data_IF_217405365602
#
_entry.id   IF_217405365602
#
_cell.length_a   1.000
_cell.length_b   1.000
_cell.length_c   1.000
_cell.angle_alpha   90.00
_cell.angle_beta   90.00
_cell.angle_gamma   90.00
#
_symmetry.space_group_name_H-M   'P 1'
#
loop_
_entity.id
_entity.type
_entity.pdbx_description
1 polymer ?
#
# COMPACT_ATOMS: atom_id res chain seq x y z
N UNK A 1 -7.41 -11.28 -10.89
CA UNK A 1 -5.86 -10.31 -10.17
C UNK A 1 -5.14 -11.62 -9.29
N UNK A 2 -3.90 -11.56 -9.70
CA UNK A 2 -2.74 -12.78 -9.14
C UNK A 2 -2.48 -11.69 -7.91
N UNK A 3 -2.48 -11.63 -6.40
CA UNK A 3 -2.00 -10.72 -5.29
C UNK A 3 -1.16 -11.33 -5.06
N UNK A 4 -0.24 -12.65 -4.96
CA UNK A 4 0.81 -13.19 -4.61
C UNK A 4 1.97 -12.96 -5.80
N UNK A 5 1.42 -12.81 -6.84
CA UNK A 5 2.71 -12.21 -8.44
C UNK A 5 2.61 -10.37 -8.04
N UNK A 6 1.80 -10.09 -7.22
CA UNK A 6 2.24 -8.57 -6.59
C UNK A 6 2.73 -8.31 -5.51
N UNK A 7 2.57 -8.55 -4.40
CA UNK A 7 3.04 -9.07 -3.74
C UNK A 7 4.95 -9.37 -3.65
N UNK A 8 4.99 -10.19 -3.98
CA UNK A 8 6.42 -10.97 -4.53
C UNK A 8 7.72 -9.65 -5.15
N UNK A 9 6.72 -8.65 -5.84
CA UNK A 9 7.18 -8.06 -6.86
C UNK A 9 7.66 -6.74 -5.76
N UNK A 10 7.14 -6.57 -4.66
CA UNK A 10 6.85 -5.22 -3.53
C UNK A 10 8.37 -5.37 -2.98
N UNK A 11 8.97 -3.86 -3.41
CA UNK A 11 10.09 -4.04 -2.41
C UNK A 11 10.26 -4.03 -0.99
N UNK A 12 11.07 -4.39 0.32
CA UNK A 12 10.86 -4.61 1.64
C UNK A 12 10.34 -2.98 2.39
N UNK A 13 10.81 -2.01 1.66
CA UNK A 13 10.01 -0.56 1.88
C UNK A 13 8.19 -0.30 1.75
N UNK A 14 7.86 -0.87 0.26
CA UNK A 14 6.87 -0.96 -0.26
C UNK A 14 6.01 -2.09 0.98
N UNK A 15 6.59 -3.44 1.10
CA UNK A 15 5.53 -4.35 2.59
C UNK A 15 5.68 -3.46 3.37
N UNK A 16 6.51 -3.16 3.85
CA UNK A 16 6.45 -2.69 5.44
C UNK A 16 5.56 -1.48 5.67
N UNK A 17 5.69 -0.60 4.15
CA UNK A 17 4.11 0.13 4.34
C UNK A 17 2.90 -0.33 4.18
N UNK A 18 3.00 -0.86 3.33
CA UNK A 18 1.31 -1.85 2.94
C UNK A 18 1.39 -2.41 4.50
N UNK A 19 1.98 -2.89 5.12
CA UNK A 19 1.65 -3.52 6.35
C UNK A 19 1.56 -2.34 7.42
N UNK A 20 1.59 -1.28 7.62
CA UNK A 20 1.85 -0.06 8.44
C UNK A 20 0.44 0.71 7.98
N UNK A 21 -0.16 0.00 6.98
CA UNK A 21 -1.69 0.73 6.56
C UNK A 21 -2.55 -0.06 6.85
N UNK A 22 -3.77 0.78 6.75
CA UNK A 22 -5.31 0.01 6.46
C UNK A 22 -6.08 0.65 5.32
N UNK A 23 -7.37 0.04 5.66
CA UNK A 23 -8.60 1.21 4.77
C UNK A 23 -8.51 2.72 5.45
N UNK A 24 -8.01 2.44 7.07
CA UNK A 24 -8.28 4.29 7.74
C UNK A 24 -7.43 4.33 7.13
N UNK A 25 -7.57 6.00 6.13
CA UNK A 25 -6.51 7.09 6.10
C UNK A 25 -5.87 7.84 6.92
N UNK A 26 -4.56 7.61 7.22
CA UNK A 26 -3.24 8.71 8.20
C UNK A 26 -2.32 9.01 7.63
N UNK A 27 -2.09 9.62 8.10
CA UNK A 27 -0.74 10.87 8.16
C UNK A 27 0.77 10.00 7.86
N UNK A 28 1.14 9.69 6.36
CA UNK A 28 2.48 9.11 7.01
C UNK A 28 3.58 10.07 7.12
N UNK A 29 4.62 9.91 7.81
CA UNK A 29 5.82 10.67 7.61
C UNK A 29 7.02 10.18 6.62
N UNK A 30 8.05 9.70 7.11
CA UNK A 30 8.62 9.06 6.06
C UNK A 30 8.24 8.05 5.22
N UNK A 31 7.36 7.37 5.53
CA UNK A 31 6.80 6.68 4.61
C UNK A 31 5.64 7.12 3.23
N UNK A 32 5.51 8.11 3.57
CA UNK A 32 4.85 9.59 2.61
C UNK A 32 5.07 9.05 1.13
N UNK A 33 6.45 8.80 0.59
CA UNK A 33 7.09 9.51 -0.86
C UNK A 33 7.03 7.68 -1.57
N UNK A 34 6.49 6.71 -0.41
CA UNK A 34 6.59 5.19 -0.51
C UNK A 34 4.98 5.32 -0.84
N UNK A 35 3.96 5.35 -0.24
CA UNK A 35 2.54 5.72 -0.02
C UNK A 35 2.13 6.25 -1.41
N UNK A 36 2.29 7.45 -2.16
CA UNK A 36 2.73 8.20 -2.82
C UNK A 36 3.04 7.22 -4.74
N UNK A 37 3.94 6.28 -4.65
CA UNK A 37 4.64 5.34 -5.77
C UNK A 37 3.42 4.11 -5.46
N UNK A 38 3.03 4.42 -4.26
CA UNK A 38 1.87 2.60 -4.28
C UNK A 38 0.38 2.95 -4.80
N UNK A 39 0.46 4.57 -4.82
CA UNK A 39 -1.04 5.12 -5.16
C UNK A 39 -1.20 5.10 -6.63
N UNK A 40 -0.06 5.26 -7.41
CA UNK A 40 -0.05 5.37 -8.75
C UNK A 40 -0.06 3.51 -9.59
N UNK A 41 -0.74 3.29 -10.26
CA UNK A 41 -0.44 2.03 -11.00
C UNK A 41 0.34 1.97 -11.96
N UNK A 42 0.96 0.55 -12.06
CA UNK A 42 2.23 0.42 -12.78
C UNK A 42 1.98 -0.87 -13.81
N UNK A 43 2.73 -1.24 -14.75
CA UNK A 43 2.41 -2.28 -15.87
C UNK A 43 2.07 -3.57 -15.22
N UNK A 44 2.15 -3.56 -13.43
CA UNK A 44 2.11 -5.40 -13.33
C UNK A 44 1.11 -4.90 -11.76
N UNK A 45 1.09 -4.08 -11.63
CA UNK A 45 0.21 -3.99 -10.36
C UNK A 45 -1.00 -2.74 -10.38
N UNK A 46 -2.05 -2.95 -10.20
CA UNK A 46 -2.70 -1.97 -9.90
C UNK A 46 -2.45 -0.97 -8.66
N UNK A 47 -2.72 0.58 -8.92
CA UNK A 47 -2.85 1.44 -7.37
C UNK A 47 -3.32 0.40 -6.33
N UNK A 48 -2.14 0.36 -4.92
CA UNK A 48 -2.76 -0.42 -3.77
C UNK A 48 -2.88 0.54 -2.90
N UNK A 49 -2.92 1.89 -2.75
CA UNK A 49 -3.01 3.07 -1.79
C UNK A 49 -3.64 4.20 -2.36
N UNK A 50 -4.69 5.01 -1.95
CA UNK A 50 -5.21 6.14 -1.83
C UNK A 50 -4.66 6.91 -1.59
N UNK A 51 -4.64 8.65 -1.81
CA UNK A 51 -4.33 9.69 -1.69
C UNK A 51 -6.34 10.54 -1.19
N UNK A 52 -5.61 10.79 0.10
CA UNK A 52 -6.32 12.06 -0.08
C UNK A 52 -6.35 13.24 0.69
N UNK A 53 -6.95 14.09 0.71
CA UNK A 53 -5.72 15.47 1.44
C UNK A 53 -7.14 15.61 3.10
N UNK A 54 -6.52 15.99 4.30
CA UNK A 54 -6.75 15.79 5.17
C UNK A 54 -6.55 16.71 5.77
N UNK A 55 -6.99 17.75 6.79
CA UNK A 55 -6.71 19.23 7.78
C UNK A 55 -5.26 19.02 7.80
N UNK A 56 -4.38 18.03 8.03
CA UNK A 56 -2.95 18.63 8.48
C UNK A 56 -2.11 18.30 7.14
N UNK A 57 -2.48 18.02 5.73
CA UNK A 57 -2.03 17.35 4.68
C UNK A 57 -2.45 15.87 4.22
N UNK A 58 -1.41 15.45 3.31
CA UNK A 58 -1.78 14.34 2.88
C UNK A 58 -2.29 13.26 3.61
N UNK A 59 -3.37 11.96 3.64
CA UNK A 59 -3.48 10.81 3.86
C UNK A 59 -3.77 10.18 3.19
N UNK A 60 -3.11 8.72 3.57
CA UNK A 60 -3.14 7.50 2.48
C UNK A 60 -3.58 5.99 3.65
N UNK A 61 -4.33 5.26 2.49
CA UNK A 61 -5.07 4.11 3.00
C UNK A 61 -5.02 3.12 2.02
N UNK A 62 -4.61 2.27 2.10
CA UNK A 62 -5.07 0.82 1.66
C UNK A 62 -6.84 0.60 1.02
N UNK A 63 -6.51 0.45 -0.50
CA UNK A 63 -7.38 0.31 -1.26
C UNK A 63 -8.16 -0.90 -1.75
N UNK A 64 -8.97 -1.57 -1.96
CA UNK A 64 -9.31 -2.87 -1.52
C UNK A 64 -8.62 -3.59 -2.04
N UNK A 65 -7.54 -3.55 -3.58
CA UNK A 65 -6.32 -4.58 -4.04
C UNK A 65 -5.32 -4.04 -2.81
N UNK A 66 -4.86 -3.03 -2.73
CA UNK A 66 -3.99 -2.82 -1.35
C UNK A 66 -4.17 -3.86 -0.20
N UNK A 67 -5.41 -3.83 0.40
CA UNK A 67 -5.76 -5.12 1.32
C UNK A 67 -5.63 -6.23 1.32
N UNK A 68 -6.06 -6.25 0.00
CA UNK A 68 -5.88 -8.06 -0.77
C UNK A 68 -4.19 -8.47 -0.69
N UNK A 69 -3.61 -7.92 -0.96
CA UNK A 69 -1.85 -7.54 -0.68
C UNK A 69 -1.69 -7.68 0.36
N UNK A 70 -2.24 -6.94 1.32
CA UNK A 70 -1.53 -7.22 2.48
C UNK A 70 -1.75 -8.61 3.14
N UNK A 71 -3.17 -8.74 3.15
CA UNK A 71 -3.38 -10.31 3.47
C UNK A 71 -2.20 -11.23 2.89
N UNK A 72 -1.98 -11.41 1.91
CA UNK A 72 -0.73 -12.51 1.22
C UNK A 72 0.66 -12.00 1.91
N UNK A 73 1.13 -10.70 2.41
CA UNK A 73 2.12 -10.80 2.73
C UNK A 73 2.07 -10.92 4.27
N UNK A 74 1.42 -10.80 4.84
CA UNK A 74 1.01 -11.42 6.46
C UNK A 74 1.05 -13.03 6.58
N UNK A 75 0.05 -13.76 5.43
CA UNK A 75 0.56 -15.16 5.47
C UNK A 75 1.79 -15.65 4.95
N UNK A 76 2.29 -15.06 4.05
CA UNK A 76 3.71 -15.60 3.67
C UNK A 76 4.93 -15.83 5.21
N UNK A 77 4.04 -15.08 6.19
CA UNK A 77 5.12 -15.31 7.32
C UNK A 77 4.92 -15.92 8.39
N UNK A 78 3.44 -17.35 8.40
CA UNK A 78 3.44 -18.50 8.86
C UNK A 78 4.21 -19.79 8.23
#
# INVERSE_FOLDING_TARGET
MNYQKISSRLSPGQISTIRGLDATPCILGCAEPTAIRLSKPAKVRPALTVKTMGPNGPMFALNSHGLEVKKVVEAARG
#
